data_IF_282898227975
#
_entry.id   IF_282898227975
#
_cell.length_a   1.000
_cell.length_b   1.000
_cell.length_c   1.000
_cell.angle_alpha   90.00
_cell.angle_beta   90.00
_cell.angle_gamma   90.00
#
_symmetry.space_group_name_H-M   'P 1'
#
loop_
_entity.id
_entity.type
_entity.pdbx_description
1 polymer ?
#
# COMPACT_ATOMS: atom_id res chain seq x y z
N UNK A 1 -79.98 -10.56 -36.22
CA UNK A 1 -79.43 -10.08 -34.87
C UNK A 1 -77.76 -10.16 -34.69
N UNK A 2 -77.21 -8.78 -35.59
CA UNK A 2 -76.09 -8.77 -35.60
C UNK A 2 -75.41 -7.63 -34.77
N UNK A 3 -74.69 -8.20 -33.25
CA UNK A 3 -73.90 -7.08 -32.65
C UNK A 3 -72.54 -6.93 -32.82
N UNK A 4 -72.29 -5.49 -33.03
CA UNK A 4 -71.01 -4.79 -33.50
C UNK A 4 -70.26 -4.62 -32.37
N UNK A 5 -69.22 -5.24 -32.10
CA UNK A 5 -68.61 -4.14 -30.70
C UNK A 5 -67.14 -3.29 -31.65
N UNK A 6 -67.22 -2.49 -30.93
CA UNK A 6 -66.51 -1.13 -30.62
C UNK A 6 -65.48 -1.56 -30.03
N UNK A 7 -64.28 -1.14 -30.48
CA UNK A 7 -63.06 -1.35 -30.16
C UNK A 7 -62.13 -0.40 -29.74
N UNK A 8 -62.40 0.37 -28.63
CA UNK A 8 -61.94 1.36 -28.41
C UNK A 8 -60.10 1.45 -27.99
N UNK A 9 -59.51 1.83 -28.35
CA UNK A 9 -58.18 1.76 -28.74
C UNK A 9 -57.77 3.04 -27.67
N UNK A 10 -56.74 2.91 -26.51
CA UNK A 10 -56.83 4.37 -25.78
C UNK A 10 -55.13 4.05 -26.14
N UNK A 11 -54.55 4.90 -26.47
CA UNK A 11 -53.11 5.14 -26.71
C UNK A 11 -52.59 5.93 -25.60
N UNK A 12 -51.70 5.19 -24.87
CA UNK A 12 -50.79 5.38 -23.96
C UNK A 12 -49.52 5.86 -24.28
N UNK A 13 -49.47 7.13 -24.27
CA UNK A 13 -48.06 8.52 -24.58
C UNK A 13 -46.98 7.76 -23.23
N UNK A 14 -46.23 6.95 -23.76
CA UNK A 14 -45.00 7.14 -22.06
C UNK A 14 -44.23 8.31 -22.71
N UNK A 15 -43.97 9.02 -22.04
CA UNK A 15 -43.46 10.37 -21.62
C UNK A 15 -41.77 9.58 -20.95
N UNK A 16 -40.96 9.36 -21.64
CA UNK A 16 -39.86 9.08 -20.96
C UNK A 16 -38.96 10.40 -20.85
N UNK A 17 -38.90 10.51 -19.23
CA UNK A 17 -37.84 11.28 -18.25
C UNK A 17 -37.15 10.67 -18.42
N UNK A 18 -35.66 11.60 -19.67
CA UNK A 18 -34.88 11.10 -18.96
C UNK A 18 -34.13 12.10 -17.99
N UNK A 19 -33.50 10.74 -16.82
CA UNK A 19 -32.96 11.35 -15.60
C UNK A 19 -31.80 11.92 -16.23
N UNK A 20 -31.05 12.41 -16.64
CA UNK A 20 -29.51 13.22 -16.33
C UNK A 20 -29.16 12.72 -14.98
N UNK A 21 -28.64 11.55 -14.79
CA UNK A 21 -27.74 11.29 -13.24
C UNK A 21 -26.54 12.23 -13.46
N UNK A 22 -26.68 13.14 -12.78
CA UNK A 22 -25.14 13.91 -12.69
C UNK A 22 -24.60 13.22 -11.50
N UNK A 23 -23.38 12.27 -12.19
CA UNK A 23 -22.64 11.76 -11.32
C UNK A 23 -22.10 12.80 -10.19
N UNK A 24 -21.86 12.64 -9.05
CA UNK A 24 -21.22 13.67 -8.40
C UNK A 24 -19.96 13.91 -8.73
N UNK A 25 -19.78 15.47 -8.76
CA UNK A 25 -18.05 15.42 -9.32
C UNK A 25 -17.38 14.93 -7.95
N UNK A 26 -16.46 13.76 -8.27
CA UNK A 26 -15.35 13.21 -7.83
C UNK A 26 -15.01 14.88 -6.51
N UNK A 27 -15.16 14.54 -5.60
CA UNK A 27 -14.40 15.35 -4.10
C UNK A 27 -13.05 14.88 -4.91
N UNK A 28 -12.09 16.51 -5.27
CA UNK A 28 -11.25 16.52 -4.91
C UNK A 28 -10.50 16.50 -4.00
N UNK A 29 -9.69 15.48 -3.48
CA UNK A 29 -9.23 15.02 -2.06
C UNK A 29 -7.85 16.09 -1.97
N UNK A 30 -7.93 17.39 -1.40
CA UNK A 30 -6.96 18.56 -1.63
C UNK A 30 -6.05 17.90 -0.64
N UNK A 31 -5.99 16.97 -0.30
CA UNK A 31 -4.85 15.99 0.33
C UNK A 31 -4.23 15.20 -0.68
N UNK A 32 -4.75 15.03 -1.53
CA UNK A 32 -4.02 14.12 -2.61
C UNK A 32 -2.29 14.31 -2.91
N UNK A 33 -1.73 13.49 -2.58
CA UNK A 33 0.01 13.68 -2.90
C UNK A 33 -0.29 14.13 -4.26
N UNK A 34 0.89 15.13 -4.48
CA UNK A 34 1.42 15.53 -6.06
C UNK A 34 1.63 13.99 -6.49
N UNK A 35 1.40 13.74 -7.95
CA UNK A 35 2.11 12.52 -8.59
C UNK A 35 3.59 12.25 -8.84
N UNK A 36 4.28 13.68 -8.78
CA UNK A 36 5.65 14.02 -8.50
C UNK A 36 6.20 13.35 -7.74
N UNK A 37 5.44 13.85 -6.31
CA UNK A 37 5.88 13.27 -4.92
C UNK A 37 5.43 11.44 -4.81
N UNK A 38 4.72 11.60 -5.22
CA UNK A 38 5.02 9.78 -4.93
C UNK A 38 5.87 8.98 -6.18
N UNK A 39 6.83 9.57 -7.26
CA UNK A 39 7.40 9.01 -7.81
C UNK A 39 8.52 9.16 -7.08
N UNK A 40 8.96 10.17 -6.37
CA UNK A 40 10.01 10.09 -5.74
C UNK A 40 10.39 9.39 -4.52
N UNK A 41 9.29 9.52 -3.65
CA UNK A 41 8.53 8.69 -2.54
C UNK A 41 8.63 7.25 -2.88
N UNK A 42 8.31 6.80 -3.74
CA UNK A 42 8.13 5.46 -4.17
C UNK A 42 9.55 4.83 -3.82
N UNK A 43 10.28 5.64 -4.61
CA UNK A 43 11.81 5.17 -4.44
C UNK A 43 12.47 5.08 -3.44
N UNK A 44 12.23 5.96 -2.37
CA UNK A 44 12.71 6.07 -1.32
C UNK A 44 12.49 4.92 -0.06
N UNK A 45 11.46 4.87 -0.29
CA UNK A 45 10.08 3.91 0.76
C UNK A 45 10.94 2.45 0.08
N UNK A 46 11.05 2.44 -1.38
CA UNK A 46 11.72 0.99 -1.62
C UNK A 46 13.04 0.43 -1.31
N UNK A 47 13.68 1.69 -1.34
CA UNK A 47 14.97 1.60 -0.71
C UNK A 47 15.41 1.24 1.05
N UNK A 48 14.23 1.66 1.53
CA UNK A 48 14.44 1.47 3.13
C UNK A 48 13.79 -0.33 2.99
N UNK A 49 12.49 0.06 2.75
CA UNK A 49 11.86 -1.64 2.65
C UNK A 49 12.77 -2.88 2.20
N UNK A 50 13.78 -2.55 1.00
CA UNK A 50 14.65 -3.65 0.44
C UNK A 50 16.18 -3.66 1.16
N UNK A 51 16.12 -2.99 2.88
CA UNK A 51 17.42 -2.78 3.67
C UNK A 51 18.52 -1.97 2.61
N UNK A 52 18.37 -1.26 1.58
CA UNK A 52 19.61 -0.60 0.62
C UNK A 52 20.10 0.69 2.14
N UNK A 53 18.91 1.39 2.05
CA UNK A 53 19.28 2.58 3.00
C UNK A 53 18.34 3.03 3.78
N UNK A 54 18.52 3.44 4.64
CA UNK A 54 17.51 3.90 6.03
C UNK A 54 16.37 4.85 5.55
N UNK A 55 15.08 4.87 5.99
CA UNK A 55 14.07 5.40 5.87
C UNK A 55 14.44 6.88 6.24
N UNK A 56 14.62 8.06 5.89
CA UNK A 56 14.64 9.56 6.25
C UNK A 56 13.09 10.43 6.16
N UNK A 57 13.19 11.73 6.67
CA UNK A 57 12.21 12.18 6.43
C UNK A 57 12.22 13.21 5.34
N UNK A 58 12.40 12.80 4.40
CA UNK A 58 12.12 13.02 2.73
C UNK A 58 11.09 14.00 2.46
N UNK A 59 10.82 15.62 2.10
CA UNK A 59 9.53 15.98 2.37
C UNK A 59 8.82 15.79 0.81
N UNK A 60 8.98 14.62 -0.27
CA UNK A 60 8.01 13.56 -0.82
C UNK A 60 7.58 12.43 0.07
N UNK A 61 7.94 11.97 0.93
CA UNK A 61 7.78 10.85 2.22
C UNK A 61 6.87 11.84 2.85
N UNK A 62 7.00 12.49 3.31
CA UNK A 62 6.30 13.35 4.44
C UNK A 62 4.90 13.87 3.53
N UNK A 63 5.27 14.25 2.35
CA UNK A 63 4.11 14.75 1.44
C UNK A 63 3.12 13.72 1.21
N UNK A 64 3.44 12.42 0.65
CA UNK A 64 2.75 11.44 0.24
C UNK A 64 2.36 10.71 1.71
N UNK A 65 2.50 11.04 2.84
CA UNK A 65 2.23 10.34 4.16
C UNK A 65 1.49 11.45 4.80
N UNK A 66 1.13 12.59 4.30
CA UNK A 66 0.05 13.65 4.87
C UNK A 66 0.66 14.45 6.00
N UNK A 67 2.25 14.32 6.39
CA UNK A 67 2.54 14.28 7.71
C UNK A 67 3.47 15.92 7.57
N UNK A 68 3.02 16.69 8.78
CA UNK A 68 4.01 17.88 9.05
C UNK A 68 5.00 17.82 9.90
N UNK A 69 4.96 17.19 10.60
CA UNK A 69 6.49 17.00 11.17
C UNK A 69 7.34 16.04 10.49
N UNK A 70 8.41 15.73 11.34
CA UNK A 70 9.69 14.91 10.49
C UNK A 70 9.29 13.51 11.26
N UNK A 71 8.34 13.11 12.33
CA UNK A 71 8.45 11.69 12.44
C UNK A 71 7.81 10.87 11.31
N UNK A 72 8.26 9.63 11.01
CA UNK A 72 7.51 8.51 10.54
C UNK A 72 7.47 7.80 11.47
N UNK A 73 7.12 7.63 12.29
CA UNK A 73 6.76 6.68 13.33
C UNK A 73 5.06 6.13 13.02
N UNK A 74 4.96 5.10 12.79
CA UNK A 74 3.67 4.72 12.75
C UNK A 74 3.39 3.78 11.68
N UNK A 75 1.87 3.34 11.69
CA UNK A 75 1.78 2.86 10.15
C UNK A 75 1.25 4.25 9.25
N UNK A 76 1.90 3.51 8.14
CA UNK A 76 1.39 4.37 6.66
C UNK A 76 0.67 3.69 5.56
N UNK A 77 0.15 4.39 4.94
CA UNK A 77 -0.98 3.48 3.35
C UNK A 77 -0.10 4.86 2.39
N UNK A 78 0.26 3.36 1.30
CA UNK A 78 0.66 4.45 0.12
C UNK A 78 -0.67 4.37 -1.05
N UNK A 79 -0.25 5.38 -1.44
CA UNK A 79 -1.70 6.07 -2.16
C UNK A 79 -2.00 4.92 -3.82
N UNK A 80 -0.66 4.26 -3.89
CA UNK A 80 -0.58 3.34 -4.75
C UNK A 80 0.13 2.21 -4.38
N UNK A 81 -0.63 0.61 -5.24
CA UNK A 81 0.58 -0.33 -4.37
C UNK A 81 2.11 -0.04 -4.90
N UNK A 82 3.16 -0.46 -4.07
CA UNK A 82 4.65 -0.35 -4.32
C UNK A 82 4.87 -1.63 -4.71
N UNK A 83 5.88 -1.98 -5.93
CA UNK A 83 6.24 -3.24 -5.94
C UNK A 83 7.79 -3.35 -4.85
N UNK A 84 7.95 -4.07 -4.46
CA UNK A 84 9.40 -4.28 -3.73
C UNK A 84 10.33 -6.08 -4.21
N UNK A 85 11.29 -6.18 -4.22
CA UNK A 85 12.13 -7.06 -4.39
C UNK A 85 11.53 -7.82 -5.54
N UNK A 86 11.61 -7.00 -6.74
CA UNK A 86 10.99 -6.93 -8.18
C UNK A 86 9.23 -7.58 -8.11
N UNK A 87 8.99 -7.85 -7.58
CA UNK A 87 7.97 -8.98 -7.47
C UNK A 87 6.69 -8.68 -6.53
N UNK A 88 7.17 -8.43 -5.40
CA UNK A 88 6.16 -8.26 -4.06
C UNK A 88 5.35 -6.83 -4.35
N UNK A 89 4.23 -7.17 -4.24
CA UNK A 89 3.33 -6.01 -4.14
C UNK A 89 3.05 -5.41 -2.15
N UNK A 90 3.34 -4.49 -1.87
CA UNK A 90 2.81 -4.02 -0.70
C UNK A 90 2.20 -2.14 -0.71
N UNK A 91 1.13 -2.16 -0.02
CA UNK A 91 0.01 -1.32 0.14
C UNK A 91 0.29 -0.29 1.51
N UNK A 92 1.45 -0.98 2.41
CA UNK A 92 1.30 0.04 3.81
C UNK A 92 2.63 -0.52 4.55
N UNK A 93 3.61 0.25 5.22
CA UNK A 93 4.43 0.42 5.80
C UNK A 93 4.26 0.46 7.33
N UNK A 94 4.43 -0.14 8.42
CA UNK A 94 4.84 0.29 9.49
C UNK A 94 6.34 0.87 9.71
N UNK A 95 6.32 1.73 10.22
CA UNK A 95 7.60 2.44 10.53
C UNK A 95 8.10 2.87 12.15
N UNK A 96 8.92 2.14 12.71
CA UNK A 96 9.57 1.81 14.16
C UNK A 96 11.10 3.01 14.18
N UNK A 97 11.24 3.92 14.31
CA UNK A 97 12.68 4.81 14.66
C UNK A 97 12.70 4.87 16.00
N UNK A 98 13.63 3.88 16.35
CA UNK A 98 14.01 4.06 17.53
C UNK A 98 15.10 5.16 18.11
N UNK A 99 15.44 4.90 19.51
CA UNK A 99 16.93 5.53 19.89
C UNK A 99 17.90 5.32 19.26
N UNK A 100 18.94 5.72 19.40
CA UNK A 100 20.32 5.35 18.98
C UNK A 100 20.77 4.00 19.16
N UNK A 101 19.99 3.50 20.20
CA UNK A 101 20.66 2.01 20.87
C UNK A 101 19.15 0.97 20.12
N UNK A 102 18.30 1.40 19.84
CA UNK A 102 17.07 0.81 19.51
C UNK A 102 16.95 0.54 18.00
N UNK A 103 17.53 1.08 17.58
CA UNK A 103 17.61 0.50 15.49
C UNK A 103 16.54 1.21 15.55
N UNK A 104 15.86 0.97 14.03
CA UNK A 104 14.86 0.95 13.19
C UNK A 104 14.47 0.24 12.36
N UNK A 105 12.80 0.21 11.91
CA UNK A 105 12.38 -0.97 11.69
C UNK A 105 11.75 -0.73 10.36
N UNK A 106 11.49 -1.47 9.74
CA UNK A 106 10.52 -0.68 8.44
C UNK A 106 9.66 -2.62 7.85
N UNK A 107 8.47 -2.35 8.46
CA UNK A 107 7.24 -3.56 7.86
C UNK A 107 6.42 -3.31 7.13
N UNK A 108 6.39 -4.84 6.49
CA UNK A 108 5.25 -4.88 5.18
C UNK A 108 4.84 -6.02 5.27
N UNK A 109 3.31 -6.16 4.43
CA UNK A 109 2.91 -7.21 4.19
C UNK A 109 2.55 -7.33 3.21
N UNK A 110 3.12 -7.95 2.29
CA UNK A 110 2.92 -8.58 0.68
C UNK A 110 1.60 -9.01 0.21
N UNK A 111 0.89 -8.30 -0.48
CA UNK A 111 -0.19 -8.59 -0.62
C UNK A 111 -0.44 -9.70 -1.30
N UNK A 112 -1.35 -11.23 -0.79
CA UNK A 112 -1.50 -12.24 -1.36
C UNK A 112 -0.54 -13.21 -1.44
N UNK A 113 0.57 -12.55 -0.84
CA UNK A 113 1.91 -13.76 -0.91
C UNK A 113 2.40 -14.20 -0.03
N UNK A 114 2.43 -16.05 -0.02
CA UNK A 114 2.83 -17.03 0.93
C UNK A 114 4.40 -16.82 1.03
N UNK A 115 4.70 -17.29 2.51
CA UNK A 115 5.97 -16.89 3.31
C UNK A 115 7.31 -17.75 2.30
N UNK A 116 6.87 -18.94 1.58
CA UNK A 116 7.88 -19.52 1.09
C UNK A 116 8.27 -18.19 -0.79
N UNK A 117 7.09 -17.25 -1.24
CA UNK A 117 7.36 -16.80 -2.01
C UNK A 117 7.81 -15.71 -2.01
N UNK A 118 7.96 -14.97 -0.55
CA UNK A 118 8.20 -13.91 0.00
C UNK A 118 9.90 -13.95 0.11
N UNK A 119 10.23 -15.01 0.46
CA UNK A 119 11.38 -15.83 1.02
C UNK A 119 12.44 -15.76 -0.43
N UNK A 120 11.31 -16.34 -1.45
CA UNK A 120 12.30 -16.27 -2.87
C UNK A 120 12.71 -15.26 -3.86
N UNK A 121 11.75 -14.31 -2.89
CA UNK A 121 11.80 -13.05 -3.54
C UNK A 121 12.73 -12.38 -3.01
N UNK A 122 12.44 -12.42 -2.20
CA UNK A 122 13.73 -11.20 -1.11
C UNK A 122 14.89 -12.19 -0.98
N UNK A 123 15.45 -12.97 -1.83
CA UNK A 123 16.34 -13.86 -1.35
C UNK A 123 16.83 -14.51 0.04
N UNK A 124 15.82 -14.65 1.05
CA UNK A 124 16.32 -15.03 2.30
C UNK A 124 16.40 -16.68 2.23
N UNK A 125 16.93 -16.86 3.58
CA UNK A 125 17.15 -18.31 3.84
C UNK A 125 16.61 -18.49 4.89
N UNK A 126 16.23 -19.55 5.18
CA UNK A 126 15.77 -20.20 6.47
C UNK A 126 16.48 -20.10 7.07
N UNK A 127 15.43 -19.87 8.80
CA UNK A 127 16.52 -19.94 9.81
C UNK A 127 15.43 -19.80 11.27
N UNK A 128 15.05 -20.91 11.55
CA UNK A 128 14.09 -21.61 12.32
C UNK A 128 12.76 -21.68 11.51
N UNK A 129 11.76 -20.59 12.16
CA UNK A 129 10.45 -20.15 12.16
C UNK A 129 10.34 -19.47 11.19
N UNK A 130 11.39 -18.43 10.43
CA UNK A 130 11.63 -17.47 10.01
C UNK A 130 12.87 -17.74 8.54
N UNK A 131 12.77 -16.75 7.52
CA UNK A 131 13.66 -16.42 6.98
C UNK A 131 14.67 -15.17 6.75
N UNK A 132 15.57 -15.04 6.85
CA UNK A 132 16.84 -13.95 7.26
C UNK A 132 17.76 -14.05 5.96
N UNK A 133 18.15 -12.83 5.69
CA UNK A 133 19.19 -12.08 5.05
C UNK A 133 19.42 -11.08 5.88
N UNK A 134 21.46 -10.93 5.89
CA UNK A 134 22.04 -9.88 6.52
C UNK A 134 22.51 -9.35 5.24
N UNK A 135 22.35 -8.08 5.40
CA UNK A 135 22.24 -7.18 4.76
C UNK A 135 23.77 -5.78 4.90
N UNK A 136 24.35 -5.45 4.27
CA UNK A 136 24.92 -3.65 4.89
C UNK A 136 24.18 -2.94 6.15
N UNK A 137 24.39 -2.49 6.75
CA UNK A 137 22.99 -1.86 7.74
C UNK A 137 21.93 -2.25 8.12
N UNK A 138 21.71 -3.75 7.83
CA UNK A 138 20.70 -4.17 8.91
C UNK A 138 20.24 -6.12 8.44
N UNK A 139 19.24 -6.32 8.81
CA UNK A 139 18.50 -7.77 8.78
C UNK A 139 17.13 -7.22 7.58
N UNK A 140 17.22 -8.22 6.72
CA UNK A 140 15.66 -8.30 6.13
C UNK A 140 15.02 -9.57 6.69
N UNK A 141 14.35 -9.62 7.11
CA UNK A 141 13.77 -10.83 7.81
C UNK A 141 11.92 -11.03 7.16
N UNK A 142 11.47 -12.19 6.70
CA UNK A 142 10.52 -12.36 6.30
C UNK A 142 9.89 -13.52 7.58
N UNK A 143 8.70 -13.74 7.95
CA UNK A 143 8.20 -14.26 8.98
C UNK A 143 6.34 -14.45 8.91
N UNK A 144 5.78 -15.19 9.68
CA UNK A 144 4.30 -15.45 9.02
C UNK A 144 4.13 -15.39 10.60
N UNK A 145 3.83 -14.33 11.78
CA UNK A 145 3.39 -13.91 12.90
C UNK A 145 1.79 -14.74 13.45
N UNK A 146 1.36 -14.88 12.26
CA UNK A 146 -0.55 -15.46 12.54
C UNK A 146 -0.38 -16.47 11.06
N UNK A 147 -1.05 -17.38 11.51
CA UNK A 147 -1.28 -17.79 9.93
C UNK A 147 -2.54 -16.85 9.00
N UNK A 148 -2.05 -17.16 7.86
CA UNK A 148 -2.03 -16.53 6.77
C UNK A 148 -1.54 -14.95 6.79
N UNK A 149 -0.61 -14.50 7.67
CA UNK A 149 -0.52 -12.89 7.75
C UNK A 149 0.91 -13.02 7.69
N UNK A 150 1.58 -12.84 6.00
CA UNK A 150 3.26 -12.86 6.35
C UNK A 150 3.33 -11.14 6.32
N UNK A 151 4.79 -10.69 6.84
CA UNK A 151 5.63 -9.58 7.19
C UNK A 151 6.89 -10.02 6.09
N UNK A 152 6.99 -8.82 5.49
CA UNK A 152 8.43 -8.71 5.56
C UNK A 152 9.20 -7.47 6.07
N UNK A 153 10.27 -7.53 7.11
CA UNK A 153 10.76 -6.38 7.64
C UNK A 153 12.33 -5.87 7.49
N UNK A 154 12.67 -4.98 6.91
CA UNK A 154 14.05 -4.74 7.57
C UNK A 154 14.12 -3.92 8.56
N UNK A 155 15.20 -4.86 9.39
CA UNK A 155 15.60 -4.20 10.80
C UNK A 155 16.69 -3.93 10.51
N UNK A 156 16.77 -2.47 11.28
CA UNK A 156 18.59 -1.68 10.96
C UNK A 156 18.97 -2.11 12.96
N UNK A 157 20.30 -2.22 12.91
CA UNK A 157 20.50 -1.90 14.38
C UNK A 157 20.68 -0.41 14.82
N UNK A 158 20.88 -0.34 15.44
CA UNK A 158 21.38 0.88 16.53
C UNK A 158 22.51 0.77 16.03
N UNK A 159 23.20 1.79 15.97
CA UNK A 159 24.72 2.14 15.94
C UNK A 159 25.75 2.10 16.71
N UNK A 160 26.35 0.91 16.90
CA UNK A 160 27.39 0.45 17.34
C UNK A 160 28.41 -0.32 15.97
N UNK A 161 28.75 0.35 14.91
CA UNK A 161 29.99 -0.21 14.28
C UNK A 161 31.31 0.75 14.24
#
# INVERSE_FOLDING_TARGET
>A
MKTTRTLIASALLLVATLASAQMPAALSDANAPAAGDWAKASTILRNAIECREPLYSAKPVLSVFGLTNDSLDGDHQFPEALTVFGTLKVRAISVFNGTDDEGSSYTVQPVGAKLAEVAKAAGLKKDGPRFVRKVRGGIVEASEPQPGTVQLACIRGGGHE
#
